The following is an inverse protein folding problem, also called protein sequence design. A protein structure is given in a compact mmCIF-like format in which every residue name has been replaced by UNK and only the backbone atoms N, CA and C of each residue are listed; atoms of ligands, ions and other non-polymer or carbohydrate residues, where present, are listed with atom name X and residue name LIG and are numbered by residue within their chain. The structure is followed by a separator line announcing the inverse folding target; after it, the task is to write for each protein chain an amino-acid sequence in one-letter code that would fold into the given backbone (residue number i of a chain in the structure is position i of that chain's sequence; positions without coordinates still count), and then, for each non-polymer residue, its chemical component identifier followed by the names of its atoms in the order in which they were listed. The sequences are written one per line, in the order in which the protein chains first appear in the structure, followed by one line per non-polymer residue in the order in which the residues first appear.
data_IF_742638001615
#
_entry.id   IF_742638001615
#
_cell.length_a   1.000
_cell.length_b   1.000
_cell.length_c   1.000
_cell.angle_alpha   90.00
_cell.angle_beta   90.00
_cell.angle_gamma   90.00
#
_symmetry.space_group_name_H-M   'P 1'
#
loop_
_entity.id
_entity.type
_entity.pdbx_description
1 polymer ?
#
# COMPACT_ATOMS: atom_id res chain seq x y z
N UNK A 1 12.89 17.15 -1.75
CA UNK A 1 13.26 15.88 -1.20
C UNK A 1 13.16 14.98 -1.98
N UNK A 2 13.80 13.59 -1.77
CA UNK A 2 13.35 11.93 -2.93
C UNK A 2 12.18 11.48 -2.34
N UNK A 3 11.08 11.15 -2.97
CA UNK A 3 10.23 9.99 -3.15
C UNK A 3 10.39 9.10 -2.01
N UNK A 4 9.47 9.23 -0.84
CA UNK A 4 9.81 8.16 -0.04
C UNK A 4 8.71 6.71 -0.60
N UNK A 5 9.16 5.61 0.35
CA UNK A 5 8.29 4.64 -0.16
C UNK A 5 7.76 3.67 0.98
N UNK A 6 6.28 3.11 0.57
CA UNK A 6 5.48 2.96 1.56
C UNK A 6 5.04 1.63 1.72
N UNK A 7 4.78 0.61 2.85
CA UNK A 7 4.42 -0.19 2.61
C UNK A 7 2.48 0.04 3.42
N UNK A 8 1.21 -0.04 3.02
CA UNK A 8 0.28 0.16 3.42
C UNK A 8 -0.44 -1.64 3.99
N UNK A 9 -1.02 -1.28 5.27
CA UNK A 9 -1.64 -3.16 5.04
C UNK A 9 -3.22 -2.72 4.93
N UNK A 10 -3.62 -3.73 4.37
CA UNK A 10 -5.45 -3.50 4.23
C UNK A 10 -5.96 -4.81 4.14
N UNK A 11 -6.63 -4.73 3.65
CA UNK A 11 -7.49 -6.61 3.19
C UNK A 11 -7.43 -6.07 1.59
N UNK A 12 -7.46 -6.87 0.54
CA UNK A 12 -7.34 -7.34 -0.84
C UNK A 12 -8.58 -6.47 -1.67
N UNK A 13 -9.59 -6.59 -0.97
CA UNK A 13 -11.18 -6.10 -1.29
C UNK A 13 -10.75 -4.42 -0.92
N UNK A 14 -11.00 -3.71 0.07
CA UNK A 14 -10.29 -2.50 0.26
C UNK A 14 -9.27 -1.72 -0.37
N UNK A 15 -7.91 -2.26 -0.38
CA UNK A 15 -6.98 -2.07 -1.46
C UNK A 15 -7.28 -1.88 -2.87
N UNK A 16 -8.20 -2.66 -3.41
CA UNK A 16 -8.68 -3.17 -4.74
C UNK A 16 -9.67 -2.08 -5.39
N UNK A 17 -10.38 -2.01 -4.12
CA UNK A 17 -11.59 -0.46 -4.39
C UNK A 17 -11.03 0.73 -4.54
N UNK A 18 -9.71 0.86 -3.48
CA UNK A 18 -9.26 2.22 -3.88
C UNK A 18 -8.27 2.30 -4.92
N UNK A 19 -7.89 1.27 -5.89
CA UNK A 19 -7.09 1.01 -6.75
C UNK A 19 -7.79 1.33 -8.14
N UNK A 20 -9.24 0.52 -7.93
CA UNK A 20 -10.10 0.60 -9.04
C UNK A 20 -10.84 1.59 -8.93
N UNK A 21 -11.10 2.79 -8.19
CA UNK A 21 -11.88 4.09 -8.08
C UNK A 21 -11.10 4.74 -9.29
N UNK A 22 -12.40 5.58 -9.68
CA UNK A 22 -12.12 6.54 -11.49
C UNK A 22 -12.78 7.50 -10.81
N UNK A 23 -11.97 8.27 -11.39
CA UNK A 23 -11.19 8.75 -12.60
C UNK A 23 -9.98 8.32 -11.70
N UNK A 24 -9.54 8.57 -10.67
CA UNK A 24 -8.11 8.22 -10.21
C UNK A 24 -8.00 7.97 -8.77
N UNK A 25 -7.63 6.60 -8.30
CA UNK A 25 -7.45 5.93 -7.35
C UNK A 25 -7.23 6.54 -6.38
N UNK A 26 -7.57 5.84 -4.82
CA UNK A 26 -7.14 6.57 -3.82
C UNK A 26 -6.31 5.45 -2.65
N UNK A 27 -5.69 5.58 -1.66
CA UNK A 27 -5.58 5.03 -0.24
C UNK A 27 -6.15 5.23 0.46
N UNK A 28 -6.45 4.47 1.61
CA UNK A 28 -7.52 5.09 3.00
C UNK A 28 -6.71 4.10 4.04
N UNK A 29 -6.41 3.99 4.89
CA UNK A 29 -5.46 3.31 5.61
C UNK A 29 -5.89 3.42 7.23
N UNK A 30 -5.59 3.01 8.24
CA UNK A 30 -5.56 2.86 9.66
C UNK A 30 -7.12 3.30 10.43
N UNK A 31 -7.59 2.73 10.02
CA UNK A 31 -9.24 2.88 10.11
C UNK A 31 -9.64 3.97 9.37
N UNK A 32 -9.51 4.79 8.15
CA UNK A 32 -10.14 6.15 8.32
C UNK A 32 -9.61 7.22 8.93
N UNK A 33 -8.04 6.70 9.76
CA UNK A 33 -7.72 8.25 10.26
C UNK A 33 -6.71 9.24 9.63
N UNK A 34 -6.77 10.13 9.99
CA UNK A 34 -6.04 11.20 9.14
C UNK A 34 -4.62 10.99 9.26
N UNK A 35 -3.95 10.71 10.87
CA UNK A 35 -2.38 11.01 11.35
C UNK A 35 -1.47 10.62 10.17
N UNK A 36 -1.89 8.86 10.03
CA UNK A 36 -1.12 8.14 8.86
C UNK A 36 -0.56 9.04 7.59
N UNK A 37 -2.09 9.80 6.99
CA UNK A 37 -1.79 9.98 5.51
C UNK A 37 -0.74 11.64 5.54
N UNK A 38 -1.19 11.69 6.57
CA UNK A 38 -0.25 13.46 6.61
C UNK A 38 1.83 13.02 6.17
N UNK A 39 1.65 11.81 6.95
CA UNK A 39 3.09 11.24 6.84
C UNK A 39 3.74 11.40 5.15
N UNK A 40 2.53 10.91 4.18
CA UNK A 40 3.18 10.70 3.26
C UNK A 40 2.79 11.98 2.34
N UNK A 41 3.86 12.06 1.47
CA UNK A 41 3.86 13.44 0.61
C UNK A 41 3.78 13.28 -1.27
N UNK A 42 3.55 14.12 -1.94
CA UNK A 42 3.05 13.63 -3.51
C UNK A 42 4.55 13.34 -3.72
N UNK A 43 4.60 12.04 -4.90
CA UNK A 43 5.66 11.61 -5.11
C UNK A 43 5.93 10.41 -4.69
N UNK A 44 5.50 10.11 -2.76
CA UNK A 44 5.60 8.92 -2.61
C UNK A 44 5.10 7.73 -3.52
N UNK A 45 6.02 6.34 -3.11
CA UNK A 45 5.47 4.84 -3.55
C UNK A 45 4.57 4.60 -2.62
N UNK A 46 3.61 4.06 -2.75
CA UNK A 46 3.26 3.03 -1.93
C UNK A 46 2.87 1.77 -2.68
N UNK A 47 3.09 0.60 -1.92
CA UNK A 47 2.40 -0.63 -2.10
C UNK A 47 1.61 -1.13 -1.18
N UNK A 48 -0.04 -2.50 -1.54
CA UNK A 48 -0.48 -2.52 -0.43
C UNK A 48 -0.51 -3.71 0.06
N UNK A 49 0.45 -4.22 0.84
CA UNK A 49 0.47 -5.61 1.30
C UNK A 49 -1.13 -6.42 1.95
N UNK A 50 -1.75 -7.56 1.64
CA UNK A 50 -3.20 -7.67 2.35
C UNK A 50 -2.08 -9.15 2.73
N UNK A 51 -3.11 -8.78 4.57
CA UNK A 51 -2.95 -10.13 4.92
C UNK A 51 -4.28 -11.56 4.73
N UNK A 52 -5.32 -10.59 4.20
CA UNK A 52 -6.64 -11.48 3.91
C UNK A 52 -6.97 -11.15 2.50
N UNK A 53 -7.90 -11.62 2.04
CA UNK A 53 -8.80 -11.06 0.96
C UNK A 53 -9.83 -10.22 1.52
N UNK A 54 -10.60 -10.76 2.61
CA UNK A 54 -11.84 -9.15 3.54
C UNK A 54 -11.22 -8.90 4.75
N UNK A 55 -11.99 -8.45 5.05
CA UNK A 55 -11.79 -7.16 6.46
C UNK A 55 -12.00 -8.81 7.23
N UNK A 56 -11.59 -8.70 8.53
CA UNK A 56 -11.38 -9.42 9.30
C UNK A 56 -11.59 -11.32 8.74
N UNK A 57 -10.60 -11.49 7.43
CA UNK A 57 -10.51 -12.48 7.27
C UNK A 57 -9.18 -13.29 7.62
N UNK A 58 -8.97 -14.57 7.61
CA UNK A 58 -7.91 -15.54 7.96
C UNK A 58 -7.37 -16.51 6.93
N UNK A 59 -7.25 -16.36 5.40
CA UNK A 59 -7.43 -17.24 4.43
C UNK A 59 -5.61 -16.80 4.45
N UNK A 60 -5.53 -16.33 4.61
CA UNK A 60 -3.97 -15.91 4.34
C UNK A 60 -3.58 -15.44 3.10
N UNK A 61 -3.65 -14.31 2.77
CA UNK A 61 -3.76 -14.34 0.91
C UNK A 61 -2.34 -13.79 0.95
N UNK A 62 -1.75 -13.48 2.37
CA UNK A 62 -0.38 -12.60 2.08
C UNK A 62 0.10 -12.11 1.03
N UNK A 63 -0.65 -11.31 0.09
CA UNK A 63 -0.17 -10.91 -0.91
C UNK A 63 0.38 -9.28 -0.97
N UNK A 64 1.43 -8.84 -1.85
CA UNK A 64 1.07 -7.32 -2.54
C UNK A 64 0.23 -7.31 -3.50
N UNK A 65 -0.85 -6.71 -3.67
CA UNK A 65 -2.25 -6.38 -4.51
C UNK A 65 -2.40 -4.93 -5.02
N UNK A 66 -1.93 -3.72 -4.81
CA UNK A 66 -2.01 -2.71 -5.76
C UNK A 66 -0.19 -1.68 -5.13
N UNK A 67 -0.04 -1.41 -6.55
CA UNK A 67 1.60 -0.35 -6.09
C UNK A 67 1.18 1.06 -6.87
N UNK A 68 1.25 1.99 -6.44
CA UNK A 68 1.55 3.29 -7.00
C UNK A 68 2.31 4.26 -6.83
N UNK A 69 1.82 5.40 -7.25
CA UNK A 69 2.51 6.82 -6.61
C UNK A 69 1.35 7.71 -5.90
N UNK A 70 1.67 8.41 -5.32
CA UNK A 70 0.96 9.17 -4.49
C UNK A 70 0.67 10.47 -4.92
N UNK A 71 -0.50 11.48 -5.18
CA UNK A 71 -0.52 12.25 -6.47
C UNK A 71 -0.37 13.70 -5.23
N UNK A 72 -0.41 14.30 -5.94
CA UNK A 72 -0.44 16.21 -5.21
C UNK A 72 -2.32 16.43 -4.63
N UNK A 73 -1.64 17.26 -3.46
CA UNK A 73 -2.45 17.13 -2.73
C UNK A 73 -3.04 16.58 -0.86
N UNK A 74 -3.89 17.53 -0.51
CA UNK A 74 -3.73 17.28 1.07
C UNK A 74 -4.38 15.85 1.22
N UNK A 75 -4.32 15.35 2.30
CA UNK A 75 -5.31 14.10 2.80
C UNK A 75 -6.64 15.08 2.72
N UNK A 76 -7.93 14.21 2.49
CA UNK A 76 -9.36 14.75 2.14
C UNK A 76 -10.35 13.86 2.68
N UNK A 77 -11.17 14.51 3.24
CA UNK A 77 -12.59 13.67 4.12
C UNK A 77 -13.06 13.05 2.81
N UNK A 78 -13.91 11.81 3.12
CA UNK A 78 -14.86 11.41 2.22
C UNK A 78 -16.17 10.57 2.68
N UNK A 79 -17.04 11.06 2.94
CA UNK A 79 -18.82 10.41 3.01
C UNK A 79 -18.71 8.88 2.21
N UNK A 80 -18.50 7.91 3.49
CA UNK A 80 -18.93 6.63 2.80
C UNK A 80 -20.53 6.84 2.75
N UNK A 81 -21.35 7.66 3.75
CA UNK A 81 -22.67 7.83 4.56
C UNK A 81 -22.59 6.58 5.93
N UNK A 82 -23.61 6.50 5.87
CA UNK A 82 -24.27 5.86 7.33
C UNK A 82 -22.87 6.69 8.90
N UNK A 83 -22.66 8.02 8.65
CA UNK A 83 -21.36 8.32 9.74
C UNK A 83 -20.48 8.54 9.48
N UNK A 84 -19.70 7.39 8.72
CA UNK A 84 -18.30 6.74 8.32
C UNK A 84 -17.64 7.90 7.13
N UNK A 85 -16.75 8.73 8.13
CA UNK A 85 -16.70 10.16 7.34
C UNK A 85 -14.72 9.52 7.00
N UNK A 86 -14.34 8.41 6.50
CA UNK A 86 -12.55 8.60 6.43
C UNK A 86 -11.82 9.61 5.67
N UNK A 87 -10.46 9.26 6.11
CA UNK A 87 -9.88 10.26 5.37
C UNK A 87 -8.91 9.67 3.98
N UNK A 88 -8.89 10.12 2.90
CA UNK A 88 -7.97 9.22 1.61
C UNK A 88 -6.84 10.10 1.46
N UNK A 89 -6.64 9.65 0.62
CA UNK A 89 -5.43 10.57 -0.67
C UNK A 89 -5.18 9.76 -1.94
N UNK A 90 -4.94 10.10 -2.77
CA UNK A 90 -5.36 9.91 -4.22
C UNK A 90 -4.10 9.47 -4.39
N UNK A 91 -4.10 8.56 -5.41
CA UNK A 91 -3.00 7.72 -5.47
C UNK A 91 -2.69 7.11 -7.25
N UNK A 92 -2.07 7.60 -7.95
CA UNK A 92 -1.99 7.21 -9.32
C UNK A 92 -1.71 5.52 -9.18
N UNK A 93 -2.39 4.63 -9.33
CA UNK A 93 -1.93 3.06 -9.38
C UNK A 93 -1.19 2.91 -11.06
N UNK A 94 0.04 1.89 -10.57
CA UNK A 94 0.80 1.38 -11.69
C UNK A 94 -0.19 0.23 -11.87
N UNK A 95 0.22 -0.14 -13.47
CA UNK A 95 -0.58 -1.35 -14.12
C UNK A 95 0.38 -2.38 -13.41
N UNK A 96 -0.07 -3.90 -12.58
CA UNK A 96 0.80 -4.54 -11.83
C UNK A 96 0.20 -5.75 -11.77
N UNK A 97 0.74 -6.87 -11.39
CA UNK A 97 0.08 -8.45 -11.20
C UNK A 97 0.22 -7.96 -9.23
N UNK A 98 -0.82 -9.14 -8.74
CA UNK A 98 -0.47 -9.37 -7.63
C UNK A 98 0.38 -10.49 -7.03
N UNK A 99 0.93 -10.31 -6.40
CA UNK A 99 1.96 -11.35 -5.88
C UNK A 99 2.40 -11.52 -4.03
N UNK A 100 2.51 -12.71 -4.45
CA UNK A 100 2.65 -12.79 -2.34
C UNK A 100 3.69 -12.71 -1.98
N UNK A 101 3.78 -12.33 -1.11
CA UNK A 101 5.15 -12.38 0.07
C UNK A 101 6.13 -13.57 0.25
N UNK A 102 5.96 -14.76 -0.05
CA UNK A 102 6.48 -15.16 0.28
C UNK A 102 8.34 -15.50 -0.17
N UNK A 103 8.17 -15.15 -1.87
CA UNK A 103 9.97 -14.99 -1.99
C UNK A 103 10.06 -13.94 -1.95
N UNK A 104 9.81 -12.85 -1.26
CA UNK A 104 10.41 -11.88 -0.60
C UNK A 104 10.85 -11.64 0.90
N UNK A 105 10.66 -13.01 1.77
CA UNK A 105 10.97 -12.70 2.76
C UNK A 105 12.14 -12.22 3.36
N UNK A 106 12.95 -13.67 2.38
CA UNK A 106 14.24 -13.43 2.47
C UNK A 106 15.27 -12.54 2.33
N UNK A 107 14.54 -11.53 1.73
CA UNK A 107 15.33 -10.59 0.29
C UNK A 107 14.82 -8.58 0.51
N UNK A 108 13.81 -8.90 1.67
CA UNK A 108 12.98 -7.36 1.96
C UNK A 108 13.98 -6.80 2.80
N UNK A 109 14.42 -6.13 2.85
CA UNK A 109 15.80 -5.56 3.81
C UNK A 109 15.16 -5.17 5.12
N UNK A 110 13.55 -4.88 5.07
CA UNK A 110 12.58 -4.46 6.72
C UNK A 110 12.45 -5.82 7.05
N UNK A 111 12.74 -6.95 6.89
CA UNK A 111 12.29 -8.15 7.48
C UNK A 111 13.57 -8.22 7.84
N UNK A 112 13.58 -8.02 9.33
CA UNK A 112 15.04 -8.30 9.72
C UNK A 112 15.06 -9.64 10.27
N UNK A 113 13.98 -10.16 10.50
CA UNK A 113 14.24 -11.86 11.19
C UNK A 113 13.01 -12.66 10.34
N UNK A 114 13.35 -13.66 9.58
CA UNK A 114 12.38 -13.97 8.71
C UNK A 114 11.30 -15.02 9.25
N UNK A 115 11.78 -15.55 10.50
CA UNK A 115 10.72 -16.21 11.25
C UNK A 115 9.86 -15.45 12.21
N UNK A 116 10.16 -14.16 11.92
CA UNK A 116 8.68 -13.66 12.15
C UNK A 116 8.55 -11.83 11.41
N UNK A 117 8.74 -12.31 10.18
CA UNK A 117 8.57 -11.76 8.64
C UNK A 117 6.69 -10.63 9.45
N UNK A 118 5.94 -11.02 9.54
CA UNK A 118 4.88 -10.59 9.80
C UNK A 118 4.81 -9.24 10.90
N UNK A 119 5.96 -9.07 11.81
CA UNK A 119 6.15 -8.26 12.82
C UNK A 119 5.90 -6.88 12.00
N UNK A 120 6.40 -6.52 10.76
CA UNK A 120 6.42 -4.59 10.72
C UNK A 120 5.18 -4.20 10.14
N UNK A 121 4.35 -5.69 9.77
CA UNK A 121 3.03 -5.44 8.97
C UNK A 121 2.08 -5.12 9.67
N UNK A 122 2.34 -4.85 11.31
CA UNK A 122 0.88 -4.59 12.28
C UNK A 122 1.14 -3.25 12.53
N UNK A 123 2.10 -2.77 12.26
CA UNK A 123 2.01 -1.16 12.30
C UNK A 123 1.06 -0.23 11.66
N UNK A 124 0.43 -1.18 9.96
CA UNK A 124 -0.67 -0.88 9.09
C UNK A 124 0.11 0.54 8.11
N UNK A 125 1.25 1.12 8.44
CA UNK A 125 1.81 1.97 7.41
C UNK A 125 2.76 2.44 8.22
N UNK A 126 3.90 2.11 7.28
CA UNK A 126 5.84 2.04 6.94
C UNK A 126 6.43 2.42 6.45
N UNK A 127 7.61 3.00 6.55
CA UNK A 127 8.35 3.15 5.71
C UNK A 127 9.27 1.75 4.97
N UNK A 128 9.80 2.05 3.80
CA UNK A 128 10.92 1.45 3.73
C UNK A 128 11.63 2.03 2.56
N UNK A 129 13.16 0.67 2.20
CA UNK A 129 14.36 1.19 1.20
C UNK A 129 13.18 1.36 0.03
N UNK A 130 14.27 2.31 -1.06
CA UNK A 130 14.04 2.16 -2.56
C UNK A 130 14.20 0.79 -3.26
N UNK A 131 15.82 -0.16 -2.03
CA UNK A 131 15.63 -1.54 -2.97
C UNK A 131 14.01 -2.10 -2.63
N UNK A 132 13.55 -1.74 -1.24
CA UNK A 132 12.83 -2.75 -0.73
C UNK A 132 11.52 -2.90 -2.16
N UNK A 133 11.25 -1.20 -2.15
CA UNK A 133 10.04 -1.06 -3.09
C UNK A 133 10.33 -1.23 -4.74
N UNK A 134 11.22 -1.51 -4.73
CA UNK A 134 11.68 -2.16 -6.36
C UNK A 134 11.65 -3.22 -6.75
N UNK A 135 12.08 -4.38 -5.50
CA UNK A 135 12.06 -5.59 -5.43
C UNK A 135 10.70 -6.16 -5.18
N UNK A 136 9.64 -5.68 -4.63
CA UNK A 136 8.17 -5.71 -4.44
C UNK A 136 7.35 -4.73 -6.44
N UNK A 137 8.00 -4.19 -6.93
CA UNK A 137 7.17 -3.51 -8.13
C UNK A 137 7.76 -4.35 -8.91
N UNK A 138 8.61 -4.99 -9.14
CA UNK A 138 9.57 -6.47 -10.11
C UNK A 138 8.54 -6.96 -9.89
N UNK A 139 8.74 -7.90 -8.78
CA UNK A 139 8.12 -8.55 -8.44
C UNK A 139 6.41 -8.97 -8.90
N UNK A 140 6.03 -7.84 -8.65
CA UNK A 140 4.08 -7.63 -8.94
C UNK A 140 4.21 -7.30 -10.48
N UNK A 141 5.30 -7.34 -11.30
CA UNK A 141 6.08 -7.00 -12.85
C UNK A 141 4.92 -5.71 -13.46
N UNK A 142 5.27 -4.62 -12.15
CA UNK A 142 4.45 -3.65 -11.99
C UNK A 142 5.13 -2.40 -13.32
N UNK A 143 4.62 -1.58 -13.68
CA UNK A 143 4.90 -1.02 -14.40
C UNK A 143 6.08 0.14 -13.89
N UNK A 144 7.63 0.15 -13.75
CA UNK A 144 8.74 0.87 -13.64
C UNK A 144 8.50 2.22 -13.94
N UNK A 145 7.90 2.88 -15.08
CA UNK A 145 8.21 4.03 -15.79
C UNK A 145 6.89 4.55 -15.02
N UNK A 146 5.82 4.46 -14.59
CA UNK A 146 4.69 4.95 -14.17
C UNK A 146 5.32 5.17 -12.50
N UNK A 147 5.73 4.35 -11.96
CA UNK A 147 6.42 4.17 -10.51
C UNK A 147 7.93 5.28 -10.54
N UNK A 148 8.32 5.81 -11.51
CA UNK A 148 9.45 6.16 -11.78
C UNK A 148 10.80 5.66 -10.86
N UNK A 149 10.75 4.18 -11.09
CA UNK A 149 11.75 3.19 -10.85
C UNK A 149 12.18 2.57 -11.86
#
# INVERSE_FOLDING_TARGET
MAPRNWIAVASAEHARRGRDHRPLGFMQVGHGKHAPLKRLAAGDRVAYYSPATVFGGTDKLQSFVSIGVVQAGEPYEFDMGQGFVPWRRDVAYAAAHEAPIAPLIERLAFIEKPQQWGYKFRFGLFDVTDADIALIARTMQADLKALAL
#
